data_IF_246481200990
#
_entry.id   IF_246481200990
#
_cell.length_a   1.000
_cell.length_b   1.000
_cell.length_c   1.000
_cell.angle_alpha   90.00
_cell.angle_beta   90.00
_cell.angle_gamma   90.00
#
_symmetry.space_group_name_H-M   'P 1'
#
loop_
_entity.id
_entity.type
_entity.pdbx_description
1 polymer ?
#
# COMPACT_ATOMS: atom_id res chain seq x y z
N UNK A 1 -3.76 -18.91 12.66
CA UNK A 1 -3.40 -18.65 11.73
C UNK A 1 -3.72 -17.13 11.65
N UNK A 2 -3.75 -16.31 11.83
CA UNK A 2 -4.13 -14.52 12.65
C UNK A 2 -3.70 -13.91 10.99
N UNK A 3 -4.58 -14.09 9.84
CA UNK A 3 -4.55 -13.23 8.70
C UNK A 3 -4.31 -12.17 9.46
N UNK A 4 -3.74 -11.31 10.12
CA UNK A 4 -4.13 -10.24 10.45
C UNK A 4 -3.70 -8.89 10.22
N UNK A 5 -3.56 -8.70 9.10
CA UNK A 5 -2.14 -7.43 8.57
C UNK A 5 -3.49 -6.74 7.84
N UNK A 6 -4.67 -7.16 8.01
CA UNK A 6 -6.62 -6.45 7.81
C UNK A 6 -6.66 -5.11 8.59
N UNK A 7 -5.37 -4.88 9.26
CA UNK A 7 -5.85 -3.57 10.27
C UNK A 7 -6.01 -2.18 9.37
N UNK A 8 -6.92 -2.38 8.57
CA UNK A 8 -7.87 -0.85 8.52
C UNK A 8 -7.57 0.04 9.89
N UNK A 9 -6.49 0.57 10.06
CA UNK A 9 -6.19 2.05 11.01
C UNK A 9 -6.98 2.70 10.11
N UNK A 10 -8.29 3.12 10.49
CA UNK A 10 -9.41 3.75 10.29
C UNK A 10 -8.78 5.33 10.27
N UNK A 11 -7.50 5.56 9.32
CA UNK A 11 -7.78 6.73 8.55
C UNK A 11 -9.02 7.32 8.65
N UNK A 12 -8.65 8.41 8.11
CA UNK A 12 -10.64 9.20 7.88
C UNK A 12 -10.95 8.72 5.99
N UNK A 13 -9.91 7.67 6.04
CA UNK A 13 -9.90 7.61 4.18
C UNK A 13 -9.97 6.03 3.75
N UNK A 14 -10.41 5.04 4.63
CA UNK A 14 -10.16 4.03 4.01
C UNK A 14 -9.11 3.33 3.86
N UNK A 15 -7.90 3.42 4.21
CA UNK A 15 -6.56 3.01 3.41
C UNK A 15 -5.74 2.53 4.21
N UNK A 16 -5.54 1.57 3.70
CA UNK A 16 -5.12 0.36 4.57
C UNK A 16 -3.37 0.66 4.83
N UNK A 17 -2.57 -0.41 5.00
CA UNK A 17 -1.16 -0.19 5.63
C UNK A 17 -0.13 0.16 3.99
N UNK A 18 -0.70 -0.44 3.22
CA UNK A 18 0.06 0.08 2.20
C UNK A 18 -0.28 1.31 1.53
N UNK A 19 -1.47 1.19 1.26
CA UNK A 19 -1.70 3.16 0.83
C UNK A 19 -0.27 4.24 1.83
N UNK A 20 -1.22 3.72 2.86
CA UNK A 20 -0.12 4.61 4.42
C UNK A 20 1.46 4.36 3.85
N UNK A 21 2.09 3.28 3.50
CA UNK A 21 3.15 3.40 2.85
C UNK A 21 3.95 4.01 1.49
N UNK A 22 2.69 4.07 0.56
CA UNK A 22 3.13 5.00 -0.25
C UNK A 22 2.69 6.25 -0.39
N UNK A 23 2.03 6.82 0.42
CA UNK A 23 2.26 8.29 0.70
C UNK A 23 3.19 8.73 1.59
N UNK A 24 3.66 8.05 2.06
CA UNK A 24 5.26 8.26 2.56
C UNK A 24 6.38 8.61 2.07
N UNK A 25 5.98 7.67 0.71
CA UNK A 25 7.08 7.77 -0.25
C UNK A 25 8.88 6.93 -0.03
N UNK A 26 9.62 7.71 0.07
CA UNK A 26 10.84 6.64 0.11
C UNK A 26 11.00 6.08 1.62
N UNK A 27 10.38 6.81 2.48
CA UNK A 27 10.18 6.28 3.86
C UNK A 27 9.29 5.10 4.01
N UNK A 28 8.28 4.70 3.23
CA UNK A 28 7.25 4.43 3.14
C UNK A 28 7.92 2.66 2.38
N UNK A 29 8.80 2.71 1.69
CA UNK A 29 9.12 2.12 0.82
C UNK A 29 9.40 0.39 1.53
N UNK A 30 10.65 0.60 2.95
CA UNK A 30 10.60 -0.83 3.55
C UNK A 30 9.72 -1.58 4.22
N UNK A 31 8.84 -0.67 5.02
CA UNK A 31 7.86 -1.07 5.37
C UNK A 31 6.55 -1.60 4.63
N UNK A 32 6.35 -0.62 3.63
CA UNK A 32 5.88 -2.06 2.01
C UNK A 32 6.09 -3.07 1.74
N UNK A 33 7.61 -3.38 1.56
CA UNK A 33 8.57 -4.39 1.19
C UNK A 33 7.94 -6.08 2.45
N UNK A 34 7.84 -5.38 3.75
CA UNK A 34 7.33 -6.02 4.82
C UNK A 34 5.93 -6.42 4.41
N UNK A 35 5.19 -5.58 4.15
CA UNK A 35 3.51 -5.56 4.41
C UNK A 35 3.23 -6.89 3.00
N UNK A 36 3.68 -6.36 1.82
CA UNK A 36 3.57 -7.62 0.27
C UNK A 36 4.45 -8.93 1.17
N UNK A 37 5.49 -9.07 1.19
CA UNK A 37 6.35 -9.63 1.69
C UNK A 37 5.19 -10.77 2.65
N UNK A 38 4.91 -10.48 3.55
CA UNK A 38 3.68 -11.36 4.73
C UNK A 38 2.18 -11.07 3.88
N UNK A 39 1.81 -11.07 2.44
CA UNK A 39 0.64 -11.22 2.03
C UNK A 39 -0.19 -9.76 1.89
N UNK A 40 0.59 -8.80 2.12
CA UNK A 40 -0.26 -7.34 2.15
C UNK A 40 -1.21 -7.42 0.89
N UNK A 41 -2.15 -7.54 0.62
CA UNK A 41 -3.19 -7.27 -0.44
C UNK A 41 -3.73 -6.03 -0.99
N UNK A 42 -2.42 -5.59 -1.89
CA UNK A 42 -2.69 -4.27 -2.90
C UNK A 42 -3.90 -3.95 -3.56
N UNK A 43 -4.99 -5.01 -3.83
CA UNK A 43 -6.10 -5.04 -4.15
C UNK A 43 -7.06 -4.30 -3.67
N UNK A 44 -7.17 -3.82 -2.41
CA UNK A 44 -7.57 -3.09 -1.37
C UNK A 44 -8.46 -1.82 -1.53
N UNK A 45 -9.33 -1.50 -1.83
CA UNK A 45 -9.80 -0.27 -2.55
C UNK A 45 -10.18 0.45 -1.15
N UNK A 46 -9.52 2.15 -1.22
CA UNK A 46 -9.76 3.29 0.16
C UNK A 46 -11.05 4.09 -0.36
N UNK A 47 -11.19 4.46 0.37
CA UNK A 47 -13.05 5.40 0.32
C UNK A 47 -13.30 5.85 -0.61
N UNK A 48 -11.77 6.65 -1.76
CA UNK A 48 -12.01 7.34 -2.95
C UNK A 48 -12.33 5.97 -4.35
N UNK A 49 -12.14 4.78 -3.94
CA UNK A 49 -12.19 3.58 -4.91
C UNK A 49 -10.83 3.81 -5.10
N UNK A 50 -9.92 3.79 -4.96
CA UNK A 50 -8.26 3.89 -5.21
C UNK A 50 -7.55 2.89 -4.33
N UNK A 51 -7.07 1.79 -5.49
CA UNK A 51 -6.09 0.73 -5.15
C UNK A 51 -4.87 1.19 -4.75
N UNK A 52 -3.87 1.09 -3.97
CA UNK A 52 -2.72 1.67 -4.26
C UNK A 52 -1.66 1.63 -5.40
N UNK A 53 -2.07 0.85 -6.40
CA UNK A 53 -1.36 1.26 -7.63
C UNK A 53 -2.36 2.20 -8.52
N UNK A 54 -3.65 2.74 -8.10
CA UNK A 54 -4.27 3.77 -8.42
C UNK A 54 -3.51 4.94 -7.83
N UNK A 55 -2.86 4.73 -6.67
CA UNK A 55 -2.26 5.61 -6.33
C UNK A 55 -1.07 6.25 -6.50
N UNK A 56 0.06 5.08 -6.95
CA UNK A 56 1.53 5.08 -7.68
C UNK A 56 1.48 5.39 -9.04
N UNK A 57 0.36 5.67 -9.53
CA UNK A 57 -0.28 5.71 -11.22
C UNK A 57 -0.18 7.28 -10.73
N UNK A 58 -0.85 7.92 -10.16
CA UNK A 58 -1.19 9.57 -9.92
C UNK A 58 -0.07 9.98 -9.61
N UNK A 59 0.60 9.21 -8.75
CA UNK A 59 1.68 10.21 -8.17
C UNK A 59 3.49 10.30 -8.95
N UNK A 60 3.52 9.52 -9.67
CA UNK A 60 4.02 9.27 -11.19
C UNK A 60 5.21 9.28 -10.30
N UNK A 61 5.27 8.08 -9.57
CA UNK A 61 6.56 7.28 -8.94
C UNK A 61 7.05 6.14 -9.04
N UNK A 62 7.89 6.16 -10.43
CA UNK A 62 8.76 4.78 -11.06
C UNK A 62 9.43 3.78 -10.10
N UNK A 63 10.36 4.58 -8.99
CA UNK A 63 10.55 3.50 -8.58
C UNK A 63 9.73 2.46 -7.31
N UNK A 64 8.97 3.55 -6.45
CA UNK A 64 7.73 2.60 -6.16
C UNK A 64 7.30 1.46 -6.69
N UNK A 65 6.68 1.97 -8.42
CA UNK A 65 5.92 1.02 -9.14
C UNK A 65 7.17 -0.18 -9.33
N UNK A 66 8.18 -0.03 -9.18
CA UNK A 66 9.20 -0.89 -10.06
C UNK A 66 9.59 -2.19 -7.92
N UNK A 67 9.25 -1.37 -7.36
CA UNK A 67 9.10 -2.00 -5.92
C UNK A 67 7.95 -2.98 -5.80
N UNK A 68 6.91 -2.45 -6.45
CA UNK A 68 5.94 -3.38 -6.65
C UNK A 68 5.60 -4.60 -7.52
N UNK A 69 6.10 -4.66 -8.74
CA UNK A 69 6.83 -5.26 -9.82
C UNK A 69 7.12 -6.80 -9.42
N UNK A 70 7.78 -6.56 -8.49
CA UNK A 70 8.83 -8.01 -8.00
C UNK A 70 8.19 -8.64 -7.16
N UNK A 71 7.14 -8.49 -6.79
CA UNK A 71 6.00 -9.02 -5.38
C UNK A 71 4.76 -9.49 -6.02
#
# INVERSE_FOLDING_TARGET
MLRNIDFVLFCRRGNTALHECFLLGLDGAEPLRILLKHGGDASWLNDKNESVIDIAAKQNCPELLQAFSKY
#
